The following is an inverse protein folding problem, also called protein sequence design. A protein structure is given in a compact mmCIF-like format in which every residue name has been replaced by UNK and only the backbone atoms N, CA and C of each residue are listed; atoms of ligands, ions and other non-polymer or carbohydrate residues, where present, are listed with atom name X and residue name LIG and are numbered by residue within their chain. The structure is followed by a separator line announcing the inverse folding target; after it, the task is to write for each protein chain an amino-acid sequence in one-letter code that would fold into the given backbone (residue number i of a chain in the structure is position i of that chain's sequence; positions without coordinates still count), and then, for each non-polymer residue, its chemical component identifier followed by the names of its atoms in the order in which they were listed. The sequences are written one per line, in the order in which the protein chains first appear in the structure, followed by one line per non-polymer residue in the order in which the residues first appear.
data_IF_270447034465
#
_entry.id   IF_270447034465
#
_cell.length_a   1.000
_cell.length_b   1.000
_cell.length_c   1.000
_cell.angle_alpha   90.00
_cell.angle_beta   90.00
_cell.angle_gamma   90.00
#
_symmetry.space_group_name_H-M   'P 1'
#
loop_
_entity.id
_entity.type
_entity.pdbx_description
1 polymer ?
#
# COMPACT_ATOMS: atom_id res chain seq x y z
N UNK A 1 9.96 8.37 -15.47
CA UNK A 1 7.99 8.59 -15.42
C UNK A 1 8.49 9.43 -16.30
N UNK A 2 9.41 10.49 -17.05
CA UNK A 2 8.90 11.71 -17.77
C UNK A 2 8.15 12.17 -18.92
N UNK A 3 7.53 10.83 -19.04
CA UNK A 3 6.44 10.70 -19.69
C UNK A 3 5.32 10.73 -19.54
N UNK A 4 4.86 10.49 -18.18
CA UNK A 4 3.58 10.83 -17.36
C UNK A 4 3.74 12.09 -16.48
N UNK A 5 4.63 12.95 -16.65
CA UNK A 5 5.18 14.29 -15.90
C UNK A 5 4.84 15.33 -17.30
N UNK A 6 5.42 14.94 -18.41
CA UNK A 6 5.62 15.97 -19.56
C UNK A 6 5.36 15.97 -20.53
N UNK A 7 4.48 14.55 -21.19
CA UNK A 7 3.94 14.31 -22.52
C UNK A 7 2.56 13.73 -22.49
N UNK A 8 1.82 13.73 -21.23
CA UNK A 8 0.68 13.05 -21.00
C UNK A 8 -0.30 14.26 -20.11
N UNK A 9 -1.81 14.13 -20.92
CA UNK A 9 -2.33 14.79 -19.64
C UNK A 9 -2.90 13.99 -18.72
N UNK A 10 -2.93 14.49 -17.61
CA UNK A 10 -2.87 13.27 -16.22
C UNK A 10 -3.74 14.15 -15.30
N UNK A 11 -4.17 13.33 -14.31
CA UNK A 11 -5.24 14.25 -13.39
C UNK A 11 -5.16 13.94 -12.06
N UNK A 12 -4.55 14.50 -11.05
CA UNK A 12 -4.71 14.45 -9.49
C UNK A 12 -6.17 14.49 -9.16
N UNK A 13 -6.59 14.51 -8.29
CA UNK A 13 -7.67 14.84 -7.52
C UNK A 13 -7.34 15.13 -6.08
N UNK A 14 -7.59 16.46 -4.99
CA UNK A 14 -7.74 16.24 -3.01
C UNK A 14 -9.02 15.20 -3.24
N UNK A 15 -8.33 14.59 -1.86
CA UNK A 15 -9.42 13.76 -0.93
C UNK A 15 -10.29 14.51 -0.23
N UNK A 16 -11.51 15.34 -0.18
CA UNK A 16 -11.94 16.34 1.19
C UNK A 16 -12.75 15.91 2.26
N UNK A 17 -12.91 14.35 1.50
CA UNK A 17 -13.99 13.70 2.77
C UNK A 17 -12.57 13.03 3.44
N UNK A 18 -12.98 13.19 4.95
CA UNK A 18 -11.78 12.99 5.99
C UNK A 18 -12.18 11.06 6.34
N UNK A 19 -13.20 11.10 6.00
CA UNK A 19 -13.40 9.57 6.47
C UNK A 19 -12.49 8.99 5.17
N UNK A 20 -13.15 9.07 3.68
CA UNK A 20 -12.09 8.36 2.79
C UNK A 20 -10.91 8.77 2.93
N UNK A 21 -10.18 9.60 3.24
CA UNK A 21 -8.73 9.96 3.47
C UNK A 21 -8.37 9.00 4.31
N UNK A 22 -8.90 8.56 5.95
CA UNK A 22 -9.04 7.84 6.34
C UNK A 22 -8.75 6.53 6.09
N UNK A 23 -9.85 6.02 5.70
CA UNK A 23 -9.67 4.59 4.87
C UNK A 23 -8.73 4.04 3.96
N UNK A 24 -8.08 5.04 3.12
CA UNK A 24 -7.06 5.48 2.19
C UNK A 24 -5.67 5.30 3.09
N UNK A 25 -5.50 5.91 4.09
CA UNK A 25 -4.46 5.61 4.60
C UNK A 25 -4.14 4.52 5.49
N UNK A 26 -5.54 4.00 6.19
CA UNK A 26 -5.87 2.91 6.63
C UNK A 26 -5.27 1.29 5.67
N UNK A 27 -5.56 1.67 4.67
CA UNK A 27 -5.14 0.69 3.74
C UNK A 27 -3.71 0.64 3.31
N UNK A 28 -2.54 1.60 3.27
CA UNK A 28 -2.06 2.61 3.32
C UNK A 28 -0.97 1.82 4.26
N UNK A 29 -1.35 1.44 5.44
CA UNK A 29 -0.40 1.57 6.70
C UNK A 29 -0.95 -0.25 6.66
N UNK A 30 -1.75 -0.97 6.33
CA UNK A 30 -2.11 -2.57 5.90
C UNK A 30 -0.84 -2.74 4.90
N UNK A 31 -0.88 -2.38 4.11
CA UNK A 31 0.27 -2.46 2.61
C UNK A 31 1.67 -2.36 3.00
N UNK A 32 2.02 -1.51 4.15
CA UNK A 32 3.26 -1.24 4.49
C UNK A 32 3.68 -1.95 5.83
N UNK A 33 3.08 -2.81 6.49
CA UNK A 33 2.78 -3.64 7.32
C UNK A 33 2.75 -4.82 6.81
N UNK A 34 2.32 -5.25 5.42
CA UNK A 34 3.22 -7.00 5.33
C UNK A 34 4.32 -7.41 5.21
N UNK A 35 4.42 -8.44 5.91
CA UNK A 35 5.35 -9.21 5.64
C UNK A 35 5.52 -10.47 5.16
N UNK A 36 4.68 -10.94 4.57
CA UNK A 36 4.34 -11.88 3.87
C UNK A 36 5.22 -11.86 2.42
N UNK A 37 4.22 -11.09 2.00
CA UNK A 37 4.73 -10.76 0.22
C UNK A 37 5.11 -9.18 0.18
N UNK A 38 6.12 -8.34 0.89
CA UNK A 38 6.39 -7.35 0.69
C UNK A 38 7.94 -7.39 0.49
N UNK A 39 8.42 -6.82 -0.44
CA UNK A 39 10.17 -6.60 -0.51
C UNK A 39 10.62 -5.71 -0.52
N UNK A 40 11.91 -5.65 0.19
CA UNK A 40 13.07 -4.79 0.27
C UNK A 40 13.52 -4.29 -1.43
N UNK A 41 13.69 -3.25 -1.81
CA UNK A 41 14.33 -2.60 -2.61
C UNK A 41 15.71 -2.04 -2.10
N UNK A 42 16.63 -2.41 -2.67
CA UNK A 42 18.10 -2.28 -2.08
C UNK A 42 18.73 -1.96 -3.34
N UNK A 43 20.15 -1.31 -3.58
CA UNK A 43 20.53 -1.12 -4.61
C UNK A 43 21.46 -2.01 -5.70
N UNK A 44 21.42 -3.17 -4.61
CA UNK A 44 22.04 -4.93 -5.27
C UNK A 44 20.68 -5.35 -5.23
N UNK A 45 19.58 -4.74 -5.51
CA UNK A 45 18.20 -5.41 -6.35
C UNK A 45 18.28 -7.12 -5.54
N UNK A 46 18.21 -7.38 -4.39
CA UNK A 46 17.91 -8.55 -4.00
C UNK A 46 16.78 -9.07 -3.95
N UNK A 47 15.93 -8.09 -3.99
CA UNK A 47 14.44 -8.57 -3.93
C UNK A 47 13.66 -9.43 -2.36
N UNK A 48 14.73 -9.10 -1.17
CA UNK A 48 14.37 -9.65 -0.35
C UNK A 48 12.85 -9.37 0.44
N UNK A 49 12.34 -11.12 0.82
CA UNK A 49 11.31 -10.89 1.62
C UNK A 49 11.37 -9.70 3.19
N UNK A 50 10.54 -8.76 3.18
CA UNK A 50 10.45 -8.35 4.43
C UNK A 50 9.97 -9.69 5.48
N UNK A 51 10.74 -9.64 6.42
CA UNK A 51 10.50 -10.39 7.41
C UNK A 51 10.18 -10.02 8.93
N UNK A 52 9.35 -10.31 9.87
CA UNK A 52 9.13 -9.87 10.84
C UNK A 52 9.01 -10.90 12.02
N UNK A 53 9.42 -10.96 12.98
CA UNK A 53 9.42 -11.91 14.15
C UNK A 53 7.88 -12.08 14.35
N UNK A 54 6.88 -11.12 14.23
CA UNK A 54 5.40 -10.88 14.49
C UNK A 54 4.63 -12.04 13.60
N UNK A 55 3.36 -12.23 14.10
CA UNK A 55 2.68 -12.94 13.24
C UNK A 55 2.65 -13.01 11.87
N UNK A 56 2.32 -13.25 10.72
CA UNK A 56 2.13 -13.07 9.51
C UNK A 56 1.32 -12.53 8.93
N UNK A 57 1.26 -11.07 8.00
CA UNK A 57 0.56 -10.32 7.77
C UNK A 57 0.92 -10.22 6.37
N UNK A 58 -0.38 -11.08 5.71
CA UNK A 58 -0.67 -10.52 4.13
C UNK A 58 -1.38 -9.14 4.23
N UNK A 59 -0.84 -8.28 3.22
CA UNK A 59 -1.87 -7.02 3.17
C UNK A 59 -2.86 -7.33 2.62
N UNK A 60 -2.76 -8.01 1.47
CA UNK A 60 -4.35 -8.62 0.75
C UNK A 60 -5.65 -9.02 1.09
N UNK A 61 -4.92 -10.14 1.91
CA UNK A 61 -6.23 -10.63 2.95
C UNK A 61 -6.81 -9.69 4.37
N UNK A 62 -5.24 -8.35 4.57
CA UNK A 62 -5.86 -8.11 5.35
C UNK A 62 -6.96 -6.29 5.15
N UNK A 63 -6.82 -5.95 4.31
CA UNK A 63 -7.11 -5.37 3.14
C UNK A 63 -8.41 -5.63 2.96
N UNK A 64 -8.79 -6.80 2.58
CA UNK A 64 -10.12 -8.02 2.70
C UNK A 64 -11.11 -7.68 3.67
N UNK A 65 -10.40 -8.20 4.68
CA UNK A 65 -11.13 -8.49 5.88
C UNK A 65 -11.70 -7.12 6.40
N UNK A 66 -10.64 -5.86 6.71
CA UNK A 66 -11.01 -4.78 6.90
C UNK A 66 -12.05 -4.28 6.31
N UNK A 67 -12.19 -4.09 5.11
CA UNK A 67 -13.78 -3.79 4.05
C UNK A 67 -15.00 -5.08 4.75
N UNK A 68 -14.33 -5.82 4.84
CA UNK A 68 -15.76 -7.19 5.58
C UNK A 68 -16.25 -6.74 6.52
N UNK A 69 -15.07 -6.15 7.55
CA UNK A 69 -15.44 -6.04 9.08
C UNK A 69 -16.38 -4.87 9.06
N UNK A 70 -16.45 -3.69 8.21
CA UNK A 70 -17.37 -2.34 8.06
C UNK A 70 -18.66 -2.12 7.21
N UNK A 71 -19.11 -3.67 6.84
CA UNK A 71 -20.38 -4.20 6.36
C UNK A 71 -21.66 -4.61 7.07
#
# INVERSE_FOLDING_TARGET
MGRNLDNRVEIACPIYDESVKKEILDTLDICWNDNVKAREICSEQLNLYVKQDDSPIRSQFVTYDYYKNQL
#
